data_IF_763691934905
#
_entry.id   IF_763691934905
#
_cell.length_a   1.000
_cell.length_b   1.000
_cell.length_c   1.000
_cell.angle_alpha   90.00
_cell.angle_beta   90.00
_cell.angle_gamma   90.00
#
_symmetry.space_group_name_H-M   'P 1'
#
loop_
_entity.id
_entity.type
_entity.pdbx_description
1 polymer ?
#
# COMPACT_ATOMS: atom_id res chain seq x y z
N UNK A 1 -21.07 -6.29 9.09
CA UNK A 1 -20.26 -5.65 8.00
C UNK A 1 -18.91 -6.11 8.46
N UNK A 2 -18.19 -6.65 7.76
CA UNK A 2 -16.35 -6.95 7.80
C UNK A 2 -15.50 -5.43 7.14
N UNK A 3 -14.49 -4.90 8.24
CA UNK A 3 -13.33 -4.35 7.19
C UNK A 3 -13.48 -4.45 5.20
N UNK A 4 -13.37 -3.70 5.36
CA UNK A 4 -13.12 -3.31 3.43
C UNK A 4 -13.86 -4.32 2.28
N UNK A 5 -14.89 -4.37 2.76
CA UNK A 5 -15.94 -5.46 2.13
C UNK A 5 -16.31 -4.12 1.02
N UNK A 6 -16.86 -2.98 1.20
CA UNK A 6 -17.33 -2.45 0.48
C UNK A 6 -16.37 -1.78 -0.23
N UNK A 7 -15.21 -1.36 0.03
CA UNK A 7 -14.13 -1.19 -0.55
C UNK A 7 -13.32 -2.23 -1.51
N UNK A 8 -13.57 -3.32 -1.33
CA UNK A 8 -13.92 -4.29 -2.47
C UNK A 8 -14.46 -4.22 -3.58
N UNK A 9 -15.57 -4.44 -3.66
CA UNK A 9 -16.71 -3.78 -4.66
C UNK A 9 -16.70 -2.75 -5.29
N UNK A 10 -16.46 -1.57 -4.57
CA UNK A 10 -16.19 -0.32 -5.47
C UNK A 10 -14.89 -0.45 -6.06
N UNK A 11 -13.80 -1.17 -5.52
CA UNK A 11 -12.68 -1.20 -6.51
C UNK A 11 -12.93 -1.40 -7.88
N UNK A 12 -13.32 -2.67 -7.54
CA UNK A 12 -13.89 -3.84 -9.05
C UNK A 12 -15.02 -2.93 -9.82
N UNK A 13 -15.70 -2.54 -9.31
CA UNK A 13 -16.23 -1.75 -9.90
C UNK A 13 -15.92 -0.91 -10.80
N UNK A 14 -15.34 0.04 -9.96
CA UNK A 14 -14.41 1.31 -10.74
C UNK A 14 -13.43 0.52 -11.85
N UNK A 15 -12.68 -0.12 -11.89
CA UNK A 15 -11.70 -1.25 -12.18
C UNK A 15 -12.61 -1.39 -13.86
N UNK A 16 -13.18 -2.04 -13.82
CA UNK A 16 -14.84 -2.46 -15.06
C UNK A 16 -15.26 -1.28 -15.87
N UNK A 17 -15.12 -0.22 -14.95
CA UNK A 17 -15.25 1.04 -15.97
C UNK A 17 -14.62 1.76 -16.49
N UNK A 18 -13.28 2.13 -16.39
CA UNK A 18 -12.04 2.46 -16.35
C UNK A 18 -11.90 1.40 -18.49
N UNK A 19 -11.50 2.93 -19.06
CA UNK A 19 -10.60 2.42 -20.25
C UNK A 19 -9.66 2.91 -20.57
N UNK A 20 -8.49 2.28 -21.57
CA UNK A 20 -7.64 3.05 -21.61
C UNK A 20 -7.78 4.34 -22.65
N UNK A 21 -6.77 4.93 -22.40
CA UNK A 21 -6.49 6.37 -22.99
C UNK A 21 -6.19 6.47 -24.74
N UNK A 22 -6.83 7.04 -25.58
CA UNK A 22 -6.13 7.44 -26.36
C UNK A 22 -4.82 8.46 -26.80
N UNK A 23 -3.75 7.61 -27.01
CA UNK A 23 -2.95 8.64 -26.97
C UNK A 23 -2.86 9.87 -28.35
N UNK A 24 -3.45 9.33 -29.06
CA UNK A 24 -3.83 10.36 -30.39
C UNK A 24 -4.83 11.90 -30.12
N UNK A 25 -5.32 11.38 -28.88
CA UNK A 25 -6.05 12.29 -28.31
C UNK A 25 -6.16 13.42 -27.80
N UNK A 26 -4.34 13.37 -26.94
CA UNK A 26 -3.71 14.36 -26.50
C UNK A 26 -3.20 15.20 -27.28
N UNK A 27 -3.06 16.72 -26.34
CA UNK A 27 -2.16 18.08 -27.55
C UNK A 27 -0.75 17.23 -27.02
N UNK A 28 0.00 17.08 -25.85
CA UNK A 28 0.55 16.69 -25.24
C UNK A 28 1.30 14.92 -25.75
N UNK A 29 2.12 14.52 -26.79
CA UNK A 29 1.92 13.28 -27.36
C UNK A 29 2.92 12.42 -26.25
N UNK A 30 3.65 13.09 -25.02
CA UNK A 30 4.65 12.25 -24.32
C UNK A 30 3.40 11.84 -23.10
N UNK A 31 2.38 13.12 -22.85
CA UNK A 31 0.98 12.80 -21.81
C UNK A 31 0.65 11.71 -22.29
N UNK A 32 -0.36 11.61 -23.62
CA UNK A 32 -0.80 10.55 -23.68
C UNK A 32 -0.21 9.34 -23.71
N UNK A 33 0.80 9.19 -24.61
CA UNK A 33 1.85 8.01 -24.36
C UNK A 33 1.92 7.51 -22.90
N UNK A 34 2.35 8.52 -21.86
CA UNK A 34 2.18 7.68 -20.53
C UNK A 34 0.79 7.39 -19.77
N UNK A 35 -0.25 8.04 -20.73
CA UNK A 35 -1.56 7.79 -19.98
C UNK A 35 -1.96 6.25 -20.81
N UNK A 36 -1.58 6.09 -22.12
CA UNK A 36 -2.03 5.31 -22.52
C UNK A 36 -1.08 3.74 -21.63
N UNK A 37 -0.16 4.02 -21.28
CA UNK A 37 0.33 3.12 -20.81
C UNK A 37 0.06 2.51 -19.24
N UNK A 38 -0.80 3.20 -18.81
CA UNK A 38 -1.12 3.13 -17.74
C UNK A 38 -2.39 1.57 -17.33
N UNK A 39 -1.82 0.70 -16.28
CA UNK A 39 -2.67 -0.28 -16.08
C UNK A 39 -4.05 0.67 -15.68
N UNK A 40 -5.32 -0.41 -15.45
CA UNK A 40 -6.04 -0.05 -14.72
C UNK A 40 -6.70 0.56 -13.58
N UNK A 41 -5.82 -0.28 -12.30
CA UNK A 41 -5.41 0.17 -10.91
C UNK A 41 -4.39 1.05 -11.10
N UNK A 42 -3.05 1.25 -11.48
CA UNK A 42 -2.74 2.25 -12.07
C UNK A 42 -3.52 4.11 -11.98
N UNK A 43 -4.24 3.56 -12.97
CA UNK A 43 -4.91 4.97 -13.47
C UNK A 43 -5.89 4.95 -12.53
N UNK A 44 -6.90 3.86 -11.59
CA UNK A 44 -7.61 4.06 -10.58
C UNK A 44 -6.79 4.69 -9.58
N UNK A 45 -5.69 4.62 -8.94
CA UNK A 45 -4.76 4.91 -7.98
C UNK A 45 -4.36 6.38 -8.36
N UNK A 46 -4.22 6.81 -9.64
CA UNK A 46 -3.59 8.09 -9.88
C UNK A 46 -4.72 9.10 -9.83
N UNK A 47 -6.29 8.71 -10.24
CA UNK A 47 -7.78 9.27 -9.96
C UNK A 47 -7.84 9.50 -8.81
N UNK A 48 -8.26 8.72 -7.78
CA UNK A 48 -8.21 8.60 -6.53
C UNK A 48 -7.23 9.34 -5.60
N UNK A 49 -5.41 9.35 -5.67
CA UNK A 49 -4.81 9.74 -4.75
C UNK A 49 -3.25 10.49 -5.26
N UNK A 50 -3.47 10.74 -6.65
CA UNK A 50 -2.28 11.33 -7.38
C UNK A 50 -1.31 10.01 -7.18
N UNK A 51 -1.28 9.11 -7.05
CA UNK A 51 -0.50 7.91 -7.08
C UNK A 51 0.05 8.05 -8.32
N UNK A 52 1.40 7.59 -8.81
CA UNK A 52 2.00 7.48 -10.04
C UNK A 52 2.55 6.00 -10.02
N UNK A 53 2.79 5.44 -11.04
CA UNK A 53 3.63 4.11 -11.34
C UNK A 53 4.94 4.10 -10.79
N UNK A 54 5.54 3.27 -9.39
CA UNK A 54 6.57 3.25 -8.92
C UNK A 54 7.52 3.13 -10.20
N UNK A 55 7.46 2.60 -11.14
CA UNK A 55 8.37 2.51 -12.34
C UNK A 55 8.55 3.42 -13.34
N UNK A 56 7.91 4.36 -13.17
CA UNK A 56 8.31 5.97 -13.71
C UNK A 56 9.12 6.72 -13.54
N UNK A 57 9.81 7.37 -14.19
CA UNK A 57 10.68 8.47 -13.51
C UNK A 57 10.07 9.76 -13.18
N UNK A 58 11.34 10.82 -12.60
CA UNK A 58 10.51 12.04 -11.97
C UNK A 58 9.88 12.85 -12.77
N UNK A 59 10.34 13.21 -14.42
CA UNK A 59 9.78 14.06 -15.07
C UNK A 59 8.42 13.43 -15.50
N UNK A 60 8.24 12.22 -15.49
CA UNK A 60 6.69 10.98 -16.20
C UNK A 60 5.67 11.29 -15.30
N UNK A 61 6.77 11.25 -13.77
CA UNK A 61 5.92 11.31 -12.74
C UNK A 61 5.02 12.73 -12.67
N UNK A 62 6.09 13.55 -12.55
CA UNK A 62 5.70 15.01 -12.39
C UNK A 62 4.33 15.28 -13.60
N UNK A 63 4.92 15.53 -15.06
CA UNK A 63 4.26 15.14 -16.22
C UNK A 63 2.92 14.51 -16.08
N UNK A 64 2.55 13.24 -15.35
CA UNK A 64 1.19 12.35 -15.24
C UNK A 64 0.56 13.08 -13.86
N UNK A 65 0.88 14.01 -13.22
CA UNK A 65 0.64 14.75 -12.38
C UNK A 65 0.00 16.15 -12.77
N UNK A 66 0.32 16.68 -13.55
CA UNK A 66 0.02 17.86 -14.04
C UNK A 66 -0.92 17.73 -14.98
N UNK A 67 -0.99 16.58 -15.62
CA UNK A 67 -1.69 15.95 -17.04
C UNK A 67 -3.06 15.62 -16.50
N UNK A 68 -2.98 15.12 -15.14
CA UNK A 68 -4.30 14.32 -14.64
C UNK A 68 -5.87 14.79 -15.23
N UNK A 69 -5.88 16.60 -15.36
CA UNK A 69 -7.11 16.86 -15.65
C UNK A 69 -7.79 16.71 -16.92
N UNK A 70 -6.51 16.40 -17.92
CA UNK A 70 -6.12 16.62 -19.35
C UNK A 70 -7.16 14.99 -19.67
N UNK A 71 -6.02 13.91 -18.90
CA UNK A 71 -6.75 12.57 -19.05
C UNK A 71 -7.99 12.03 -18.49
N UNK A 72 -9.04 13.07 -17.89
CA UNK A 72 -10.23 13.19 -17.05
C UNK A 72 -10.76 13.91 -18.36
N UNK A 73 -10.40 14.80 -18.60
CA UNK A 73 -11.31 15.16 -20.14
C UNK A 73 -11.43 14.46 -21.12
N UNK A 74 -10.01 13.68 -21.61
CA UNK A 74 -9.98 12.47 -22.58
C UNK A 74 -10.92 11.57 -22.60
N UNK A 75 -11.43 11.24 -21.33
CA UNK A 75 -12.40 10.27 -21.05
C UNK A 75 -13.44 10.47 -20.83
N UNK A 76 -13.82 11.50 -20.52
CA UNK A 76 -15.34 12.10 -20.65
C UNK A 76 -16.09 12.69 -21.93
N UNK A 77 -14.98 12.87 -22.87
CA UNK A 77 -15.01 13.26 -24.32
C UNK A 77 -15.41 12.41 -25.83
N UNK A 78 -15.05 11.02 -25.01
CA UNK A 78 -15.15 10.04 -26.12
C UNK A 78 -16.20 9.29 -26.57
N UNK A 79 -16.23 9.47 -27.38
CA UNK A 79 -17.66 8.76 -28.45
C UNK A 79 -18.01 7.55 -27.05
N UNK A 80 -16.92 6.49 -26.61
CA UNK A 80 -17.59 5.46 -25.71
C UNK A 80 -16.58 6.43 -24.72
N UNK A 81 -17.61 6.99 -23.80
CA UNK A 81 -16.51 8.09 -22.44
C UNK A 81 -16.79 6.89 -21.44
N UNK A 82 -15.60 7.02 -20.39
CA UNK A 82 -15.01 6.16 -19.02
C UNK A 82 -16.57 6.32 -18.64
N UNK A 83 -16.91 5.20 -18.05
CA UNK A 83 -17.79 4.97 -17.02
C UNK A 83 -19.37 4.55 -17.68
N UNK A 84 -19.30 4.65 -19.18
CA UNK A 84 -20.39 4.43 -19.98
C UNK A 84 -20.77 2.97 -19.99
N UNK A 85 -19.66 1.76 -20.07
CA UNK A 85 -20.12 1.05 -19.65
C UNK A 85 -19.19 0.21 -18.47
N UNK A 86 -19.38 -1.21 -17.65
CA UNK A 86 -19.19 -1.72 -16.80
C UNK A 86 -20.14 -1.96 -15.61
N UNK A 87 -20.13 -2.47 -14.19
CA UNK A 87 -20.46 -2.45 -13.54
C UNK A 87 -21.41 -1.53 -12.85
N UNK A 88 -23.11 -1.07 -13.01
CA UNK A 88 -23.37 -0.54 -12.45
C UNK A 88 -23.82 -0.34 -10.73
N UNK A 89 -24.05 1.30 -10.48
CA UNK A 89 -24.19 0.91 -8.57
C UNK A 89 -25.64 -0.12 -8.24
N UNK A 90 -26.22 -0.41 -9.57
CA UNK A 90 -27.40 -0.49 -8.98
C UNK A 90 -27.04 -2.83 -9.25
N UNK A 91 -26.09 -3.03 -9.98
CA UNK A 91 -25.77 -4.33 -9.99
C UNK A 91 -25.00 -4.65 -8.46
N UNK A 92 -24.28 -3.46 -8.40
CA UNK A 92 -23.01 -3.75 -6.95
C UNK A 92 -24.19 -4.06 -5.83
N UNK A 93 -25.34 -3.28 -5.62
CA UNK A 93 -25.99 -3.29 -4.40
C UNK A 93 -26.82 -4.40 -4.36
N UNK A 94 -27.55 -5.02 -5.50
CA UNK A 94 -27.63 -6.42 -5.79
C UNK A 94 -26.23 -7.59 -5.48
N UNK A 95 -25.32 -7.50 -5.53
CA UNK A 95 -24.06 -8.55 -5.40
C UNK A 95 -23.54 -8.12 -4.07
N UNK A 96 -23.63 -6.96 -3.43
CA UNK A 96 -23.45 -6.99 -2.06
C UNK A 96 -24.56 -7.23 -1.30
N UNK A 97 -26.05 -7.47 -1.37
CA UNK A 97 -26.94 -8.10 -1.04
C UNK A 97 -26.44 -9.97 -1.12
N UNK A 98 -26.31 -9.93 -2.03
CA UNK A 98 -26.42 -11.47 -2.18
C UNK A 98 -24.71 -11.99 -1.22
N UNK A 99 -23.77 -11.10 -1.37
CA UNK A 99 -22.76 -11.55 -0.48
C UNK A 99 -22.96 -11.40 0.81
N UNK A 100 -23.50 -10.40 1.24
CA UNK A 100 -24.34 -10.70 3.02
C UNK A 100 -25.15 -11.43 3.36
N UNK A 101 -25.57 -12.29 2.68
CA UNK A 101 -26.45 -13.49 2.35
C UNK A 101 -26.02 -15.09 2.36
N UNK A 102 -24.39 -14.80 1.79
CA UNK A 102 -23.42 -15.89 1.56
C UNK A 102 -23.02 -17.02 2.42
N UNK A 103 -23.54 -18.40 2.09
CA UNK A 103 -23.77 -19.43 2.89
C UNK A 103 -22.55 -19.96 3.62
N UNK A 104 -21.15 -19.12 2.55
CA UNK A 104 -19.40 -19.97 3.52
C UNK A 104 -19.41 -18.89 4.30
N UNK A 105 -20.04 -17.39 4.08
CA UNK A 105 -19.10 -16.57 5.07
C UNK A 105 -20.67 -16.06 6.01
N UNK A 106 -20.49 -15.24 7.42
CA UNK A 106 -21.25 -15.25 8.79
C UNK A 106 -21.79 -13.89 8.44
N UNK A 107 -20.60 -13.20 7.74
CA UNK A 107 -21.36 -11.73 7.70
C UNK A 107 -21.14 -10.90 6.05
N UNK A 108 -21.42 -10.00 6.08
CA UNK A 108 -20.75 -9.47 4.69
C UNK A 108 -19.02 -9.22 4.72
N UNK A 109 -18.47 -10.08 4.03
CA UNK A 109 -17.08 -9.92 3.77
C UNK A 109 -16.30 -9.64 2.67
N UNK A 110 -15.03 -9.35 2.62
CA UNK A 110 -13.83 -9.51 1.09
C UNK A 110 -14.44 -10.46 0.74
N UNK A 111 -14.29 -11.68 1.48
CA UNK A 111 -13.95 -13.24 0.43
C UNK A 111 -15.65 -13.65 0.15
N UNK A 112 -16.74 -13.05 1.06
CA UNK A 112 -17.75 -13.03 0.16
C UNK A 112 -17.79 -12.13 -1.13
N UNK A 113 -17.95 -10.67 -1.02
CA UNK A 113 -17.81 -10.24 -1.55
C UNK A 113 -16.93 -10.64 -3.62
N UNK A 114 -15.88 -11.23 -3.02
CA UNK A 114 -14.68 -12.02 -4.34
C UNK A 114 -15.51 -13.10 -4.88
N UNK A 115 -16.21 -13.56 -3.99
CA UNK A 115 -16.72 -14.84 -4.25
C UNK A 115 -17.97 -14.56 -5.48
N UNK A 116 -19.05 -13.76 -5.12
CA UNK A 116 -20.03 -13.29 -5.98
C UNK A 116 -19.38 -12.25 -6.78
N UNK A 117 -18.63 -11.72 -7.06
CA UNK A 117 -17.74 -11.52 -7.92
C UNK A 117 -17.51 -11.83 -9.02
N UNK A 118 -17.09 -13.38 -8.86
CA UNK A 118 -16.35 -14.54 -9.21
C UNK A 118 -17.41 -15.37 -9.90
N UNK A 119 -18.52 -15.43 -9.04
CA UNK A 119 -19.76 -16.17 -9.61
C UNK A 119 -20.32 -15.30 -10.74
N UNK A 120 -20.32 -13.71 -10.82
CA UNK A 120 -20.97 -12.57 -11.89
C UNK A 120 -20.20 -13.09 -13.05
N UNK A 121 -19.10 -12.92 -13.17
CA UNK A 121 -17.97 -13.39 -14.46
C UNK A 121 -18.11 -14.74 -14.81
N UNK A 122 -18.44 -15.31 -13.79
CA UNK A 122 -18.31 -16.94 -15.09
C UNK A 122 -20.22 -16.60 -15.12
N UNK A 123 -21.45 -16.14 -14.76
CA UNK A 123 -22.47 -16.10 -15.51
C UNK A 123 -22.65 -15.35 -17.04
N UNK A 124 -21.60 -14.87 -16.97
CA UNK A 124 -21.53 -13.83 -18.28
C UNK A 124 -23.50 -13.05 -18.42
N UNK A 125 -23.74 -12.74 -17.65
CA UNK A 125 -25.46 -12.17 -18.46
C UNK A 125 -25.25 -10.95 -18.99
N UNK A 126 -24.35 -10.08 -18.04
CA UNK A 126 -24.25 -8.78 -18.13
C UNK A 126 -23.07 -8.61 -19.56
N UNK A 127 -23.45 -7.69 -20.44
CA UNK A 127 -22.99 -6.81 -21.93
C UNK A 127 -21.60 -6.61 -21.75
N UNK A 128 -21.51 -5.79 -20.54
CA UNK A 128 -19.81 -5.52 -20.02
C UNK A 128 -18.91 -6.74 -19.67
N UNK A 129 -19.11 -7.81 -19.43
CA UNK A 129 -18.50 -9.06 -19.14
C UNK A 129 -18.08 -9.95 -20.26
N UNK A 130 -18.64 -9.29 -21.29
CA UNK A 130 -18.17 -10.26 -22.83
C UNK A 130 -17.63 -9.46 -23.68
N UNK A 131 -16.94 -7.87 -23.14
CA UNK A 131 -15.95 -7.11 -23.74
C UNK A 131 -14.72 -7.53 -24.00
N UNK A 132 -13.73 -7.62 -25.18
CA UNK A 132 -12.57 -8.67 -25.10
C UNK A 132 -11.61 -7.82 -24.17
N UNK A 133 -10.49 -8.34 -23.50
CA UNK A 133 -9.36 -7.82 -22.47
C UNK A 133 -8.67 -7.22 -23.76
N UNK A 134 -8.15 -6.07 -23.32
CA UNK A 134 -7.13 -5.24 -24.05
C UNK A 134 -6.04 -4.65 -23.39
N UNK A 135 -4.53 -4.85 -23.17
CA UNK A 135 -4.09 -4.14 -22.47
C UNK A 135 -4.08 -3.74 -20.83
N UNK A 136 -4.59 -5.10 -20.18
CA UNK A 136 -5.25 -4.95 -19.44
C UNK A 136 -6.38 -4.63 -18.73
N UNK A 137 -7.09 -3.57 -19.85
CA UNK A 137 -8.60 -3.34 -19.31
C UNK A 137 -10.03 -4.22 -19.97
N UNK A 138 -10.86 -4.40 -19.04
CA UNK A 138 -12.05 -4.85 -19.41
C UNK A 138 -11.34 -6.91 -19.27
N UNK A 139 -10.54 -6.95 -18.18
CA UNK A 139 -10.05 -8.73 -17.55
C UNK A 139 -10.98 -8.10 -16.21
N UNK A 140 -12.34 -8.80 -16.53
CA UNK A 140 -13.09 -8.78 -15.06
C UNK A 140 -12.47 -9.75 -14.08
N UNK A 141 -12.01 -10.94 -14.50
CA UNK A 141 -12.15 -11.88 -14.12
C UNK A 141 -10.47 -11.52 -13.27
N UNK A 142 -9.36 -11.18 -13.97
CA UNK A 142 -8.03 -11.01 -13.41
C UNK A 142 -7.88 -10.12 -12.47
N UNK A 143 -9.22 -8.56 -12.50
CA UNK A 143 -9.29 -7.91 -11.65
C UNK A 143 -9.58 -8.40 -10.31
N UNK A 144 -10.43 -9.66 -10.13
CA UNK A 144 -10.55 -9.98 -8.93
C UNK A 144 -9.04 -10.27 -7.88
N UNK A 145 -8.27 -11.19 -8.55
CA UNK A 145 -7.00 -11.26 -7.97
C UNK A 145 -6.32 -9.75 -7.51
N UNK A 146 -6.04 -8.44 -8.47
CA UNK A 146 -5.41 -7.28 -8.16
C UNK A 146 -6.38 -6.65 -7.15
N UNK A 147 -7.80 -6.65 -7.06
CA UNK A 147 -8.68 -6.23 -5.77
C UNK A 147 -8.19 -6.87 -4.41
N UNK A 148 -8.27 -8.42 -4.72
CA UNK A 148 -7.59 -9.24 -3.46
C UNK A 148 -6.15 -8.77 -3.13
N UNK A 149 -4.94 -8.54 -4.01
CA UNK A 149 -3.92 -7.99 -3.57
C UNK A 149 -3.84 -6.75 -2.76
N UNK A 150 -4.74 -5.72 -3.14
CA UNK A 150 -4.70 -4.62 -2.71
C UNK A 150 -5.70 -4.65 -1.42
N UNK A 151 -6.62 -5.48 -0.81
CA UNK A 151 -7.44 -5.92 0.05
C UNK A 151 -5.69 -6.16 1.22
N UNK A 152 -5.10 -7.24 0.81
CA UNK A 152 -4.16 -8.26 1.43
C UNK A 152 -3.24 -6.82 2.10
N UNK A 153 -2.92 -5.96 1.01
CA UNK A 153 -2.22 -4.88 1.53
C UNK A 153 -2.81 -4.00 2.71
N UNK A 154 -4.01 -3.83 2.85
CA UNK A 154 -4.64 -3.31 4.06
C UNK A 154 -4.26 -4.08 4.84
N UNK A 155 -4.59 -5.22 4.99
CA UNK A 155 -5.00 -6.71 5.78
C UNK A 155 -3.55 -6.24 6.53
N UNK A 156 -2.28 -6.22 6.05
CA UNK A 156 -1.38 -6.74 6.48
C UNK A 156 -0.23 -5.24 6.90
N UNK A 157 -1.17 -3.85 6.37
CA UNK A 157 -0.86 -3.01 7.25
C UNK A 157 -0.98 -2.93 8.35
N UNK A 158 -2.47 -3.36 8.69
CA UNK A 158 -3.62 -3.17 10.15
C UNK A 158 -2.85 -4.13 11.06
N UNK A 159 -2.49 -5.26 10.26
CA UNK A 159 -1.63 -6.11 10.97
C UNK A 159 -0.41 -5.98 11.82
N UNK A 160 0.59 -5.69 11.34
CA UNK A 160 1.75 -5.35 11.15
C UNK A 160 1.23 -3.88 12.39
N UNK A 161 0.57 -3.06 12.30
CA UNK A 161 0.46 -1.84 13.47
C UNK A 161 0.01 -2.36 14.20
N UNK A 162 -0.70 -3.38 14.32
CA UNK A 162 -1.80 -3.55 15.54
C UNK A 162 -0.83 -4.59 16.23
N UNK A 163 0.51 -5.13 15.42
CA UNK A 163 1.30 -6.24 16.69
C UNK A 163 1.88 -5.70 17.51
N UNK A 164 2.39 -4.33 17.59
CA UNK A 164 2.92 -3.15 18.16
C UNK A 164 4.67 -3.15 18.68
N UNK A 165 4.60 -4.41 17.10
CA UNK A 165 6.53 -4.60 16.86
C UNK A 165 7.27 -3.82 16.10
N UNK A 166 6.33 -2.66 15.23
CA UNK A 166 6.88 -1.35 14.33
C UNK A 166 6.33 -0.09 15.30
N UNK A 167 6.69 0.27 15.82
CA UNK A 167 6.76 1.91 16.73
C UNK A 167 7.10 2.83 15.32
N UNK A 168 6.29 3.43 14.32
CA UNK A 168 7.03 4.52 13.30
C UNK A 168 7.84 5.31 14.27
N UNK A 169 7.62 5.40 15.13
CA UNK A 169 8.93 6.09 15.82
C UNK A 169 10.40 5.73 15.49
N UNK A 170 10.47 4.02 15.50
CA UNK A 170 11.84 3.91 15.39
C UNK A 170 12.29 4.06 14.07
N UNK A 171 11.78 3.72 13.09
CA UNK A 171 12.20 3.70 11.64
C UNK A 171 12.72 5.26 11.19
N UNK A 172 11.67 6.13 11.55
CA UNK A 172 11.65 7.95 12.02
C UNK A 172 13.08 8.05 12.44
N UNK A 173 13.13 7.13 13.83
CA UNK A 173 14.33 7.42 14.86
C UNK A 173 15.83 7.53 14.23
N UNK A 174 15.40 6.24 13.52
CA UNK A 174 16.79 5.62 12.94
C UNK A 174 17.30 6.50 11.27
N UNK A 175 16.18 7.28 10.88
CA UNK A 175 15.83 8.35 10.18
C UNK A 175 17.34 9.53 10.67
N UNK A 176 16.08 9.65 11.26
CA UNK A 176 16.58 11.02 11.84
C UNK A 176 18.09 10.85 12.55
N UNK A 177 18.44 9.82 12.96
CA UNK A 177 19.85 10.07 13.78
C UNK A 177 20.98 9.62 12.32
N UNK A 178 20.45 9.53 11.25
CA UNK A 178 21.47 8.90 10.16
C UNK A 178 21.46 10.21 9.67
N UNK A 179 20.66 10.94 9.27
CA UNK A 179 20.56 11.97 8.79
C UNK A 179 21.66 13.49 9.44
N UNK A 180 21.18 13.42 10.75
CA UNK A 180 22.20 13.79 11.74
C UNK A 180 23.85 13.42 11.23
N UNK A 181 23.85 12.03 10.78
CA UNK A 181 25.26 11.40 10.91
C UNK A 181 25.46 11.99 9.73
N UNK A 182 25.27 12.11 8.37
CA UNK A 182 25.21 12.39 7.08
C UNK A 182 25.69 14.06 7.25
N UNK A 183 25.02 14.58 7.98
CA UNK A 183 25.13 16.03 8.03
C UNK A 183 26.87 16.34 8.65
N UNK A 184 26.54 15.72 9.71
CA UNK A 184 28.46 16.10 10.42
C UNK A 184 28.84 15.29 9.71
N UNK A 185 28.78 14.34 8.79
CA UNK A 185 30.22 13.50 7.93
C UNK A 185 30.39 14.81 6.74
N UNK A 186 29.53 14.92 6.18
CA UNK A 186 29.45 16.57 4.91
C UNK A 186 30.19 17.66 5.26
N UNK A 187 29.96 18.13 6.58
CA UNK A 187 30.91 19.01 7.31
C UNK A 187 32.40 18.90 7.90
N UNK A 188 32.51 17.64 8.12
CA UNK A 188 34.25 17.20 8.84
C UNK A 188 33.52 17.32 10.35
N UNK A 189 31.94 17.37 10.93
CA UNK A 189 32.25 18.07 12.57
C UNK A 189 32.07 16.05 13.44
N UNK A 190 32.26 16.60 14.23
CA UNK A 190 31.89 15.43 15.34
C UNK A 190 30.63 15.31 15.66
N UNK A 191 29.79 14.11 15.63
CA UNK A 191 28.65 13.80 16.57
C UNK A 191 28.66 14.28 18.25
N UNK A 192 27.35 15.20 18.49
CA UNK A 192 27.61 14.91 20.25
C UNK A 192 26.72 13.52 20.23
N UNK A 193 27.00 12.69 20.98
CA UNK A 193 26.49 11.63 21.65
C UNK A 193 25.80 11.64 22.73
N UNK A 194 24.95 12.13 22.77
CA UNK A 194 23.81 11.92 23.93
C UNK A 194 24.04 11.51 25.53
N UNK A 195 24.18 9.90 25.12
CA UNK A 195 24.20 8.79 25.74
C UNK A 195 25.61 8.94 26.55
N UNK A 196 27.05 9.55 26.19
CA UNK A 196 28.26 8.52 26.44
C UNK A 196 28.59 10.23 26.65
N UNK A 197 28.00 11.71 26.45
CA UNK A 197 28.42 13.34 26.82
C UNK A 197 29.94 13.50 26.02
N UNK A 198 30.20 12.35 24.76
CA UNK A 198 31.29 12.60 24.60
C UNK A 198 30.91 12.91 22.81
N UNK A 199 32.10 13.80 21.93
CA UNK A 199 31.68 13.74 20.70
C UNK A 199 32.55 12.84 19.50
N UNK A 200 31.85 12.33 19.00
CA UNK A 200 32.15 10.84 18.40
C UNK A 200 32.02 11.21 16.86
N UNK A 201 33.23 10.63 16.17
CA UNK A 201 33.34 10.14 14.61
C UNK A 201 31.29 10.01 13.80
N UNK A 202 31.23 10.60 13.10
CA UNK A 202 29.97 10.04 12.24
C UNK A 202 30.03 8.74 12.08
N UNK A 203 29.04 7.67 12.68
CA UNK A 203 28.58 6.23 12.80
C UNK A 203 29.06 5.72 11.31
N UNK A 204 30.34 5.41 10.97
CA UNK A 204 29.83 5.45 9.34
C UNK A 204 29.27 3.89 8.96
N UNK A 205 29.03 2.44 9.85
CA UNK A 205 28.59 1.20 10.15
C UNK A 205 26.97 1.58 9.98
N UNK A 206 26.34 2.22 10.99
CA UNK A 206 24.87 3.01 10.68
C UNK A 206 24.98 3.13 9.43
N UNK A 207 25.67 4.37 8.81
CA UNK A 207 25.47 4.97 8.18
C UNK A 207 25.41 4.17 6.74
N UNK A 208 26.13 3.02 6.29
CA UNK A 208 26.42 2.46 5.28
C UNK A 208 25.25 1.09 5.12
N UNK A 209 24.86 0.76 6.35
CA UNK A 209 23.46 -0.07 7.09
C UNK A 209 22.53 0.36 6.12
N UNK A 210 21.88 1.98 6.53
CA UNK A 210 20.99 2.26 5.73
C UNK A 210 20.84 2.93 4.89
N UNK A 211 22.18 3.07 4.43
CA UNK A 211 22.26 3.48 2.53
C UNK A 211 22.02 2.12 1.72
N UNK A 212 22.54 1.22 2.19
CA UNK A 212 22.33 -0.21 1.76
C UNK A 212 21.22 -0.27 1.73
N UNK A 213 20.25 -0.10 2.65
CA UNK A 213 18.64 -0.32 2.75
C UNK A 213 18.11 0.24 1.51
N UNK A 214 18.43 2.01 1.49
CA UNK A 214 17.78 3.22 0.91
C UNK A 214 17.93 2.75 -0.35
N UNK A 215 18.97 1.90 -0.99
CA UNK A 215 19.87 1.60 -2.28
C UNK A 215 20.79 3.50 -2.88
N UNK A 216 21.71 3.23 -2.04
CA UNK A 216 22.17 4.31 -2.36
C UNK A 216 23.61 4.23 -3.87
N UNK A 217 23.58 3.00 -4.16
CA UNK A 217 24.53 2.71 -5.37
C UNK A 217 25.93 2.95 -4.83
N UNK A 218 26.53 3.03 -5.63
CA UNK A 218 27.53 3.09 -5.62
C UNK A 218 28.97 4.28 -5.21
N UNK A 219 27.63 5.41 -5.11
CA UNK A 219 28.30 6.93 -5.47
C UNK A 219 27.43 7.51 -3.71
N UNK A 220 28.01 6.97 -3.05
CA UNK A 220 27.29 7.13 -1.20
C UNK A 220 27.24 8.46 -1.16
N UNK A 221 28.59 9.47 -1.59
CA UNK A 221 28.84 10.25 -1.38
C UNK A 221 27.77 11.86 -2.11
N UNK A 222 27.45 11.32 -3.16
CA UNK A 222 26.83 11.79 -4.37
C UNK A 222 25.07 11.57 -3.30
N UNK A 223 24.73 10.55 -2.75
CA UNK A 223 23.49 10.44 -2.31
C UNK A 223 23.22 11.17 -1.20
N UNK A 224 24.67 11.37 -0.43
CA UNK A 224 24.51 11.73 0.87
C UNK A 224 24.49 13.50 0.49
N UNK A 225 24.95 14.04 -0.11
CA UNK A 225 24.80 15.23 -0.59
C UNK A 225 23.63 15.67 -1.37
N UNK A 226 22.74 14.71 -1.84
CA UNK A 226 21.62 14.62 -2.19
C UNK A 226 20.09 15.21 -1.31
N UNK A 227 20.67 14.23 -0.15
CA UNK A 227 19.33 14.38 0.95
C UNK A 227 19.66 15.58 1.13
N UNK A 228 21.09 16.21 1.98
CA UNK A 228 21.12 17.08 2.45
C UNK A 228 20.38 18.58 1.76
N UNK A 229 20.39 18.91 0.04
CA UNK A 229 20.05 19.26 -0.54
C UNK A 229 18.46 19.83 -0.14
N UNK A 230 18.21 18.46 -0.44
CA UNK A 230 16.66 18.04 -0.38
C UNK A 230 16.07 18.85 0.65
N UNK A 231 16.67 18.68 1.87
CA UNK A 231 16.46 19.07 3.27
C UNK A 231 16.99 20.81 3.30
N UNK A 232 17.54 21.08 2.76
CA UNK A 232 18.02 22.86 2.43
C UNK A 232 16.97 22.94 1.85
N UNK A 233 16.18 22.44 0.51
CA UNK A 233 15.02 22.96 -0.55
C UNK A 233 14.06 23.37 0.43
N UNK A 234 13.57 22.02 1.23
CA UNK A 234 12.46 22.33 1.91
C UNK A 234 12.53 23.43 2.89
N UNK A 235 13.32 23.29 4.02
CA UNK A 235 13.98 24.59 4.75
C UNK A 235 13.50 26.09 4.38
N UNK A 236 13.77 26.27 2.67
CA UNK A 236 13.84 27.31 1.98
C UNK A 236 12.13 27.74 1.88
N UNK A 237 11.84 26.55 1.52
CA UNK A 237 10.04 26.78 1.14
C UNK A 237 8.93 26.73 2.26
N UNK A 238 10.12 26.09 3.46
CA UNK A 238 9.01 26.43 4.38
C UNK A 238 9.97 27.22 5.72
N UNK A 239 10.03 28.13 5.55
CA UNK A 239 10.45 28.96 6.61
C UNK A 239 10.24 28.95 7.96
N UNK A 240 10.79 28.45 8.99
CA UNK A 240 10.49 28.55 10.23
C UNK A 240 10.08 27.25 10.71
N UNK A 241 9.57 26.08 9.94
CA UNK A 241 8.83 24.76 10.22
C UNK A 241 9.99 23.75 10.37
N UNK A 242 9.78 23.05 11.65
CA UNK A 242 10.53 22.04 11.62
C UNK A 242 10.56 20.97 10.31
N UNK A 243 11.21 20.41 9.65
CA UNK A 243 11.49 19.35 8.38
C UNK A 243 11.06 18.14 9.26
N UNK A 244 9.93 17.86 8.53
CA UNK A 244 9.30 16.80 8.76
C UNK A 244 10.08 15.50 7.38
N UNK A 245 10.61 14.71 7.78
CA UNK A 245 11.44 13.89 6.91
C UNK A 245 10.28 13.22 5.87
N UNK A 246 9.01 12.70 6.69
CA UNK A 246 8.20 12.12 6.11
C UNK A 246 7.57 12.45 5.05
N UNK A 247 7.56 14.16 4.56
CA UNK A 247 7.18 14.78 3.60
C UNK A 247 8.00 14.81 2.59
N UNK A 248 9.67 14.99 3.09
CA UNK A 248 10.71 15.18 2.57
C UNK A 248 10.98 13.72 1.28
N UNK A 249 11.12 13.01 2.11
CA UNK A 249 11.46 11.80 2.03
C UNK A 249 10.63 10.47 2.08
N UNK A 250 9.69 10.62 1.40
CA UNK A 250 8.41 9.21 1.88
C UNK A 250 9.12 7.79 1.22
N UNK A 251 9.48 8.13 0.34
CA UNK A 251 10.22 7.30 -0.36
C UNK A 251 10.96 6.21 0.04
N UNK A 252 11.93 6.86 1.02
CA UNK A 252 13.29 6.28 1.68
C UNK A 252 12.47 6.11 3.24
N UNK A 253 11.78 6.33 3.92
CA UNK A 253 10.91 5.68 4.46
C UNK A 253 10.14 4.52 4.57
N UNK A 254 9.49 5.01 3.46
CA UNK A 254 8.78 3.32 3.26
C UNK A 254 9.75 2.21 3.01
N UNK A 255 10.98 2.27 2.34
CA UNK A 255 11.58 1.42 2.11
C UNK A 255 12.71 0.76 3.46
N UNK A 256 12.73 2.21 4.09
CA UNK A 256 13.88 1.63 5.74
C UNK A 256 12.49 0.69 6.59
N UNK A 257 11.10 0.83 6.40
CA UNK A 257 10.07 0.32 6.96
C UNK A 257 9.83 -0.99 6.33
N UNK A 258 10.11 -1.50 4.95
CA UNK A 258 9.96 -2.52 4.45
C UNK A 258 11.21 -3.09 4.87
N UNK A 259 12.12 -3.06 5.08
CA UNK A 259 13.21 -3.85 5.40
C UNK A 259 13.42 -4.21 6.75
N UNK A 260 12.83 -3.35 7.56
CA UNK A 260 12.29 -3.63 9.28
C UNK A 260 11.32 -4.49 9.10
N UNK A 261 10.82 -5.04 8.63
CA UNK A 261 9.64 -5.52 8.13
C UNK A 261 9.81 -7.07 8.11
N UNK A 262 10.70 -6.85 6.43
CA UNK A 262 11.51 -8.35 5.92
C UNK A 262 12.34 -8.82 6.88
N UNK A 263 12.96 -8.40 8.43
CA UNK A 263 13.90 -8.65 9.13
C UNK A 263 12.89 -9.36 10.09
N UNK A 264 11.60 -9.17 10.57
CA UNK A 264 10.78 -9.18 11.54
C UNK A 264 9.30 -10.38 10.85
N UNK A 265 9.76 -10.71 9.49
CA UNK A 265 8.82 -11.43 8.85
C UNK A 265 8.32 -12.94 9.47
N UNK A 266 9.38 -13.68 10.21
CA UNK A 266 9.10 -14.82 10.84
C UNK A 266 8.19 -14.62 12.26
N UNK A 267 8.35 -13.58 12.61
CA UNK A 267 8.18 -13.17 14.10
C UNK A 267 6.67 -12.63 14.15
N UNK A 268 6.59 -12.09 12.95
CA UNK A 268 4.80 -11.36 12.52
C UNK A 268 4.07 -12.78 12.40
N UNK A 269 4.82 -13.62 11.37
CA UNK A 269 3.92 -15.02 11.14
C UNK A 269 3.86 -15.85 12.36
N UNK A 270 4.38 -15.65 13.44
CA UNK A 270 4.33 -16.27 14.55
C UNK A 270 3.45 -15.90 15.30
N UNK A 271 3.35 -14.49 15.66
CA UNK A 271 2.00 -13.94 16.12
C UNK A 271 0.78 -13.90 15.23
N UNK A 272 0.48 -14.29 14.22
CA UNK A 272 -0.61 -14.14 13.33
C UNK A 272 -0.95 -15.88 13.28
N UNK A 273 -0.18 -16.87 13.53
CA UNK A 273 -0.60 -17.76 13.68
C UNK A 273 -1.10 -17.79 15.11
N UNK A 274 -0.24 -17.86 16.15
CA UNK A 274 -0.89 -17.55 17.77
C UNK A 274 -2.43 -16.64 17.61
N UNK A 275 -2.61 -15.68 16.53
CA UNK A 275 -4.20 -15.29 16.48
C UNK A 275 -5.15 -16.10 16.33
N UNK A 276 -4.79 -17.34 15.45
CA UNK A 276 -5.27 -17.91 14.61
C UNK A 276 -5.65 -19.01 15.27
N UNK A 277 -5.23 -19.57 16.52
CA UNK A 277 -5.43 -20.35 17.18
C UNK A 277 -6.10 -20.01 18.24
N UNK A 278 -6.51 -18.89 19.03
CA UNK A 278 -7.25 -18.16 19.77
C UNK A 278 -8.38 -17.78 18.97
N UNK A 279 -8.56 -17.67 17.92
CA UNK A 279 -9.92 -17.34 17.41
C UNK A 279 -10.43 -18.53 16.62
N UNK A 280 -9.77 -19.77 16.65
CA UNK A 280 -9.88 -21.06 16.69
C UNK A 280 -10.37 -21.86 17.91
N UNK A 281 -10.45 -21.07 19.06
CA UNK A 281 -10.66 -21.80 20.48
C UNK A 281 -10.05 -22.68 20.85
N UNK A 282 -8.82 -22.85 20.10
CA UNK A 282 -7.64 -24.05 20.32
C UNK A 282 -6.54 -24.25 21.51
N UNK A 283 -6.56 -24.92 22.17
CA UNK A 283 -6.03 -24.92 23.40
C UNK A 283 -4.79 -24.20 23.00
N UNK A 284 -4.18 -23.25 23.95
CA UNK A 284 -3.22 -22.57 24.20
C UNK A 284 -1.54 -23.38 24.82
N UNK A 285 -1.86 -24.69 24.82
CA UNK A 285 -1.07 -25.47 25.08
C UNK A 285 0.50 -25.21 24.65
N UNK A 286 1.57 -24.80 25.52
CA UNK A 286 2.76 -24.58 24.92
C UNK A 286 2.88 -23.17 24.53
N UNK A 287 2.47 -22.16 24.45
CA UNK A 287 2.87 -20.86 24.37
C UNK A 287 3.08 -20.06 25.42
N UNK A 288 4.35 -19.56 25.48
CA UNK A 288 4.82 -18.98 26.57
C UNK A 288 3.32 -17.43 26.88
N UNK A 289 3.23 -17.17 28.20
CA UNK A 289 2.77 -15.87 28.42
C UNK A 289 2.72 -14.98 27.57
N UNK A 290 4.20 -14.36 27.72
CA UNK A 290 3.96 -12.93 26.74
C UNK A 290 3.56 -12.89 25.63
N UNK A 291 3.78 -14.64 24.55
CA UNK A 291 2.90 -14.47 23.15
C UNK A 291 1.91 -14.89 23.44
N UNK A 292 1.29 -15.33 24.01
CA UNK A 292 -0.43 -15.11 24.18
C UNK A 292 -0.69 -13.81 24.05
N UNK A 293 0.00 -13.00 25.48
CA UNK A 293 -0.89 -11.47 25.66
C UNK A 293 -0.44 -10.75 24.42
N UNK A 294 0.71 -10.57 23.73
CA UNK A 294 0.87 -10.08 22.76
C UNK A 294 -0.58 -10.30 21.32
N UNK A 295 -0.62 -11.46 21.23
CA UNK A 295 -1.31 -12.17 19.84
C UNK A 295 -2.97 -11.46 20.97
N UNK A 296 -3.22 -11.70 22.28
CA UNK A 296 -4.59 -10.75 22.85
C UNK A 296 -4.31 -9.71 22.35
N UNK A 297 -3.47 -9.02 22.54
CA UNK A 297 -3.15 -6.98 22.65
C UNK A 297 -2.65 -6.54 21.04
N UNK A 298 -2.48 -7.42 20.23
CA UNK A 298 -3.00 -7.50 18.84
C UNK A 298 -4.22 -7.77 18.46
N UNK A 299 -5.38 -8.65 18.63
CA UNK A 299 -6.43 -9.08 18.33
C UNK A 299 -7.54 -7.54 18.88
N UNK A 300 -6.84 -7.28 20.15
CA UNK A 300 -7.64 -5.92 20.82
C UNK A 300 -7.51 -4.97 19.77
N UNK A 301 -6.21 -4.92 19.60
CA UNK A 301 -5.94 -3.52 18.87
C UNK A 301 -6.92 -3.64 17.10
N UNK A 302 -7.16 -4.99 16.63
CA UNK A 302 -7.21 -4.72 15.28
C UNK A 302 -9.05 -5.02 15.85
N UNK A 303 -9.78 -5.00 16.54
CA UNK A 303 -11.13 -4.98 16.90
C UNK A 303 -11.45 -3.37 17.29
N UNK A 304 -10.43 -3.23 17.88
CA UNK A 304 -10.70 -1.84 18.38
C UNK A 304 -10.97 -0.18 17.32
N UNK A 305 -9.58 -0.13 16.68
CA UNK A 305 -9.48 -0.01 15.80
C UNK A 305 -9.77 0.30 14.22
N UNK A 306 -9.69 -0.95 14.18
CA UNK A 306 -9.96 -1.32 12.27
C UNK A 306 -11.66 -1.82 12.72
N UNK A 307 -12.34 -2.19 13.49
CA UNK A 307 -13.69 -2.28 13.42
C UNK A 307 -13.79 -4.16 13.23
N UNK A 308 -12.10 -5.12 12.88
CA UNK A 308 -12.92 -6.48 12.69
C UNK A 308 -13.29 -6.78 13.97
N UNK A 309 -14.61 -8.51 13.90
CA UNK A 309 -15.01 -9.10 14.58
C UNK A 309 -13.93 -10.14 14.75
N UNK A 310 -14.32 -11.53 15.15
CA UNK A 310 -13.94 -12.42 15.24
C UNK A 310 -13.99 -13.22 14.27
N UNK A 311 -14.74 -13.33 13.14
CA UNK A 311 -15.25 -14.10 12.05
C UNK A 311 -14.26 -13.51 10.68
N UNK A 312 -14.57 -12.45 10.97
CA UNK A 312 -13.98 -11.56 9.82
C UNK A 312 -12.20 -11.11 9.76
N UNK A 313 -11.96 -11.62 11.18
CA UNK A 313 -10.31 -11.07 11.40
C UNK A 313 -9.87 -12.75 10.56
N UNK A 314 -10.48 -13.99 11.15
CA UNK A 314 -10.44 -14.81 10.94
C UNK A 314 -10.24 -15.12 8.97
N UNK A 315 -10.56 -14.58 8.89
CA UNK A 315 -11.36 -15.06 7.26
C UNK A 315 -9.89 -14.09 6.68
N UNK A 316 -9.72 -12.65 7.45
CA UNK A 316 -8.63 -11.59 6.82
C UNK A 316 -7.53 -12.50 7.17
N UNK A 317 -6.88 -12.35 8.41
CA UNK A 317 -5.79 -13.13 8.48
C UNK A 317 -5.62 -14.67 7.92
N UNK A 318 -6.62 -15.91 7.92
CA UNK A 318 -6.23 -16.76 7.36
C UNK A 318 -5.65 -16.66 6.00
N UNK A 319 -6.62 -15.95 5.13
CA UNK A 319 -6.04 -15.25 3.74
C UNK A 319 -4.72 -14.74 3.71
N UNK A 320 -4.83 -13.30 4.63
CA UNK A 320 -3.21 -13.22 4.94
C UNK A 320 -2.23 -14.33 4.78
N UNK A 321 -2.20 -15.02 5.84
CA UNK A 321 -0.88 -15.75 6.23
C UNK A 321 -0.79 -17.02 5.42
N UNK A 322 -1.85 -17.38 4.20
CA UNK A 322 -2.13 -18.56 3.43
C UNK A 322 -1.18 -17.47 2.13
N UNK A 323 -1.71 -16.56 1.95
CA UNK A 323 -0.54 -15.90 0.41
C UNK A 323 0.67 -15.28 0.98
N UNK A 324 1.02 -14.84 2.16
CA UNK A 324 1.87 -13.88 2.29
C UNK A 324 2.81 -14.34 3.19
N UNK A 325 2.31 -15.33 4.04
CA UNK A 325 3.71 -15.30 5.08
C UNK A 325 3.43 -17.22 5.14
N UNK A 326 3.64 -17.40 4.41
CA UNK A 326 4.13 -18.93 3.81
C UNK A 326 5.46 -19.30 4.19
N UNK A 327 5.69 -20.74 5.29
CA UNK A 327 7.45 -20.99 5.14
C UNK A 327 7.68 -20.75 3.76
#
# INVERSE_FOLDING_TARGET
MAPHAMYIGALWAVLSRLRRADPERYADRQLGSLAADLTPMEKAELYADGITPKRMGADETLRLKNGIKEIITEAEQAAVYEGLTGASPREMRTLLLDASQHPEYSCLSPLAVLSCIRALCRGGDYGFLRETPSAGYHDHAGFIEQVRERWLDRVDREFRDSTGLVEEARYGELFDRYITHVSHYIKGERVFNRVTGVNEEPDREMMASVEKTLGAGSNTDTFRRGLINAIAGYAIDHPGDKVEYGKVFPRHLERLKEAYFADRRKHLQEIGQDIMRRLADEAQDGLSHDRAELAKAASERLYARYGYNRDSLRDALGELLARRYKP
#
